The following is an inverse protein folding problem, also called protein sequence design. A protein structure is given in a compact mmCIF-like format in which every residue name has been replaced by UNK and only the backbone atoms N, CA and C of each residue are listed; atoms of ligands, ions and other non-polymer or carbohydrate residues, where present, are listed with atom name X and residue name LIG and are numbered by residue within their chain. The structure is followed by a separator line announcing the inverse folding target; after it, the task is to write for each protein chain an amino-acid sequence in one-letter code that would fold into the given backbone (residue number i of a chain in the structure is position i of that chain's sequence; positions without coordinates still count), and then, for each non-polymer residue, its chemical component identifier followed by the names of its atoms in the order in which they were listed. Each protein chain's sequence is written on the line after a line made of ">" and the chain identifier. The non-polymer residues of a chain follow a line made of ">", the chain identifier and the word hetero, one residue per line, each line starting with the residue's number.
data_IF_180107126104
#
_entry.id   IF_180107126104
#
_cell.length_a   1.000
_cell.length_b   1.000
_cell.length_c   1.000
_cell.angle_alpha   90.00
_cell.angle_beta   90.00
_cell.angle_gamma   90.00
#
_symmetry.space_group_name_H-M   'P 1'
#
loop_
_entity.id
_entity.type
_entity.pdbx_description
1 polymer ?
#
# COMPACT_ATOMS: atom_id res chain seq x y z
N UNK A 1 47.52 12.11 -46.91
CA UNK A 1 46.97 12.78 -45.91
C UNK A 1 45.65 12.69 -46.25
N UNK A 2 44.69 11.57 -46.21
CA UNK A 2 43.84 11.79 -44.80
C UNK A 2 42.94 12.89 -44.96
N UNK A 3 41.80 12.83 -44.99
CA UNK A 3 40.66 11.82 -44.08
C UNK A 3 39.13 11.56 -44.83
N UNK A 4 38.75 10.32 -44.55
CA UNK A 4 37.22 10.26 -45.32
C UNK A 4 35.78 10.74 -44.11
N UNK A 5 34.68 11.28 -44.64
CA UNK A 5 34.12 11.26 -43.15
C UNK A 5 33.03 10.20 -43.15
N UNK A 6 32.20 10.59 -41.98
CA UNK A 6 31.05 10.18 -41.83
C UNK A 6 30.22 9.05 -41.95
N UNK A 7 30.18 8.02 -41.28
CA UNK A 7 29.22 7.06 -41.22
C UNK A 7 27.72 7.41 -40.30
N UNK A 8 27.18 7.39 -41.15
CA UNK A 8 25.30 7.74 -40.64
C UNK A 8 25.06 6.33 -40.23
N UNK A 9 24.47 6.92 -38.82
CA UNK A 9 23.83 5.51 -38.02
C UNK A 9 22.53 5.70 -38.74
N UNK A 10 22.46 4.09 -38.38
CA UNK A 10 20.91 3.89 -38.90
C UNK A 10 20.33 3.62 -37.61
N UNK A 11 19.06 4.83 -37.66
CA UNK A 11 17.67 4.89 -36.85
C UNK A 11 16.80 3.93 -36.79
N UNK A 12 17.28 2.37 -36.10
CA UNK A 12 15.99 1.72 -36.01
C UNK A 12 14.58 1.81 -35.69
N UNK A 13 13.80 1.91 -36.27
CA UNK A 13 12.11 2.03 -36.40
C UNK A 13 11.83 1.45 -34.55
N UNK A 14 12.29 1.78 -33.34
CA UNK A 14 11.74 1.73 -32.51
C UNK A 14 10.22 1.27 -32.36
N UNK A 15 9.26 2.15 -33.14
CA UNK A 15 7.73 1.91 -32.96
C UNK A 15 7.31 0.36 -33.88
N UNK A 16 8.28 -0.05 -34.82
CA UNK A 16 8.06 -1.69 -34.93
C UNK A 16 7.85 -2.03 -34.26
N UNK A 17 9.41 -2.49 -33.54
CA UNK A 17 9.64 -3.57 -32.38
C UNK A 17 8.71 -3.48 -31.13
N UNK A 18 8.35 -1.85 -30.95
CA UNK A 18 7.08 -2.20 -30.02
C UNK A 18 5.52 -2.93 -30.31
N UNK A 19 4.94 -2.61 -31.51
CA UNK A 19 4.49 -3.40 -32.36
C UNK A 19 4.61 -4.71 -32.45
N UNK A 20 5.13 -4.75 -32.49
CA UNK A 20 5.65 -6.23 -32.55
C UNK A 20 5.46 -6.95 -30.91
N UNK A 21 5.78 -6.52 -29.98
CA UNK A 21 6.12 -6.54 -28.86
C UNK A 21 4.61 -6.95 -28.02
N UNK A 22 4.03 -5.64 -28.47
CA UNK A 22 2.34 -6.09 -28.45
C UNK A 22 1.61 -6.67 -28.84
N UNK A 23 1.59 -7.13 -30.02
CA UNK A 23 1.00 -8.39 -30.76
C UNK A 23 1.56 -9.85 -30.15
N UNK A 24 2.90 -10.06 -29.41
CA UNK A 24 3.46 -11.10 -29.16
C UNK A 24 2.25 -11.58 -27.36
N UNK A 25 2.16 -10.28 -26.80
CA UNK A 25 1.72 -10.13 -25.58
C UNK A 25 0.48 -10.56 -25.88
N UNK A 26 -0.08 -9.68 -26.36
CA UNK A 26 -2.12 -10.08 -26.60
C UNK A 26 -1.59 -11.68 -27.13
N UNK A 27 -1.27 -12.13 -27.93
CA UNK A 27 -1.29 -13.74 -28.45
C UNK A 27 -1.61 -13.84 -27.49
N UNK A 28 -0.23 -14.33 -26.27
CA UNK A 28 0.03 -15.05 -24.89
C UNK A 28 -1.08 -15.09 -23.95
N UNK A 29 -1.66 -14.01 -24.29
CA UNK A 29 -3.04 -13.53 -23.40
C UNK A 29 -4.27 -14.45 -23.49
N UNK A 30 -4.29 -14.14 -24.84
CA UNK A 30 -5.78 -15.13 -25.48
C UNK A 30 -5.43 -16.76 -25.13
N UNK A 31 -4.23 -17.47 -25.65
CA UNK A 31 -4.09 -18.82 -25.18
C UNK A 31 -4.09 -18.88 -23.98
N UNK A 32 -3.88 -18.15 -23.05
CA UNK A 32 -4.31 -18.37 -21.53
C UNK A 32 -5.35 -18.54 -21.15
N UNK A 33 -6.62 -17.98 -22.34
CA UNK A 33 -8.20 -18.05 -21.62
C UNK A 33 -8.96 -19.08 -22.39
N UNK A 34 -7.79 -20.22 -22.73
CA UNK A 34 -8.68 -21.47 -23.36
C UNK A 34 -8.18 -22.77 -22.18
N UNK A 35 -7.42 -22.66 -21.31
CA UNK A 35 -6.99 -23.80 -20.69
C UNK A 35 -8.21 -23.62 -18.97
N UNK A 36 -9.15 -24.00 -19.39
CA UNK A 36 -9.81 -24.22 -17.62
C UNK A 36 -11.01 -25.10 -17.92
N UNK A 37 -11.22 -26.40 -17.37
CA UNK A 37 -12.49 -27.05 -17.57
C UNK A 37 -13.96 -26.83 -16.42
N UNK A 38 -14.62 -26.78 -16.84
CA UNK A 38 -15.75 -26.65 -15.85
C UNK A 38 -15.57 -27.74 -14.63
N UNK A 39 -16.38 -26.93 -13.60
CA UNK A 39 -16.87 -27.22 -11.68
C UNK A 39 -17.60 -26.50 -11.09
N UNK A 40 -18.67 -26.69 -11.36
CA UNK A 40 -19.66 -25.85 -10.77
C UNK A 40 -19.61 -26.14 -9.19
N UNK A 41 -20.46 -24.76 -8.67
CA UNK A 41 -21.37 -24.76 -7.77
C UNK A 41 -21.55 -23.21 -7.03
N UNK A 42 -22.77 -23.01 -7.06
CA UNK A 42 -23.37 -21.89 -6.25
C UNK A 42 -23.10 -21.49 -5.12
N UNK A 43 -22.17 -20.19 -4.57
CA UNK A 43 -22.38 -20.23 -3.17
C UNK A 43 -22.06 -18.64 -3.12
N UNK A 44 -22.56 -18.06 -1.56
CA UNK A 44 -22.76 -16.88 -1.69
C UNK A 44 -21.39 -15.55 -1.75
N UNK A 45 -21.99 -14.60 -2.45
CA UNK A 45 -21.12 -12.96 -2.25
C UNK A 45 -19.88 -13.12 -1.28
N UNK A 46 -18.93 -13.42 -2.52
CA UNK A 46 -17.63 -13.26 -1.98
C UNK A 46 -16.93 -11.38 -2.37
N UNK A 47 -16.30 -11.52 -1.31
CA UNK A 47 -15.35 -9.99 -1.12
C UNK A 47 -15.07 -9.89 -2.73
N UNK A 48 -14.41 -9.04 -3.37
CA UNK A 48 -13.80 -9.25 -4.50
C UNK A 48 -12.40 -9.13 -4.57
N UNK A 49 -12.53 -10.78 -5.01
CA UNK A 49 -11.24 -11.26 -5.15
C UNK A 49 -9.74 -10.05 -5.44
N UNK A 50 -9.04 -10.32 -4.66
CA UNK A 50 -7.79 -9.64 -4.48
C UNK A 50 -6.80 -10.56 -5.56
N UNK A 51 -6.74 -9.92 -6.79
CA UNK A 51 -5.62 -10.67 -7.49
C UNK A 51 -4.60 -10.75 -7.16
N UNK A 52 -4.02 -11.78 -7.33
CA UNK A 52 -2.82 -11.83 -7.16
C UNK A 52 -1.89 -10.85 -7.28
N UNK A 53 -1.42 -9.72 -6.00
CA UNK A 53 0.07 -8.82 -5.94
C UNK A 53 1.24 -9.47 -6.73
N UNK A 54 1.50 -9.14 -7.82
CA UNK A 54 2.80 -9.84 -8.41
C UNK A 54 4.04 -9.55 -7.25
N UNK A 55 4.67 -10.33 -7.30
CA UNK A 55 5.67 -10.57 -6.09
C UNK A 55 6.59 -9.17 -6.75
N UNK A 56 6.49 -8.12 -5.64
CA UNK A 56 7.65 -6.78 -5.78
C UNK A 56 6.72 -5.59 -5.46
N UNK A 57 5.59 -5.94 -5.99
CA UNK A 57 4.82 -4.89 -5.75
C UNK A 57 3.76 -4.83 -4.55
N UNK A 58 3.98 -3.06 -4.01
CA UNK A 58 2.96 -2.60 -2.61
C UNK A 58 1.41 -2.95 -2.74
N UNK A 59 0.60 -3.58 -2.10
CA UNK A 59 -0.45 -2.82 -1.81
C UNK A 59 -0.79 -1.52 -1.76
N UNK A 60 -1.48 -1.08 -3.09
CA UNK A 60 -1.90 0.55 -3.21
C UNK A 60 -2.19 1.27 -1.77
N UNK A 61 -2.45 0.54 -0.61
CA UNK A 61 -2.48 1.68 0.47
C UNK A 61 -1.31 1.85 1.05
N UNK A 62 -0.44 0.75 0.72
CA UNK A 62 1.04 0.98 1.30
C UNK A 62 2.06 2.05 0.63
N UNK A 63 1.48 1.50 -0.67
CA UNK A 63 2.33 2.65 -2.01
C UNK A 63 1.88 4.30 -1.60
N UNK A 64 0.68 4.32 -1.40
CA UNK A 64 -0.20 5.78 -1.74
C UNK A 64 0.37 6.56 -0.27
N UNK A 65 0.39 6.02 1.28
CA UNK A 65 1.13 6.26 2.22
C UNK A 65 2.34 6.90 2.22
N UNK A 66 3.70 6.30 1.52
CA UNK A 66 4.54 6.63 0.79
C UNK A 66 4.78 7.68 -0.15
N UNK A 67 3.43 7.63 -0.87
CA UNK A 67 3.67 8.68 -2.08
C UNK A 67 2.95 9.89 -1.30
N UNK A 68 2.13 10.13 -0.15
CA UNK A 68 1.54 11.27 0.12
C UNK A 68 2.62 11.76 0.93
N UNK A 69 3.45 11.18 1.50
CA UNK A 69 4.47 11.58 2.62
C UNK A 69 5.78 12.90 1.57
N UNK A 70 6.16 11.63 0.51
CA UNK A 70 6.78 12.12 -0.87
C UNK A 70 6.13 13.63 -1.20
N UNK A 71 5.32 14.01 -1.42
CA UNK A 71 4.21 14.91 -2.07
C UNK A 71 4.21 16.05 -1.04
N UNK A 72 4.31 15.86 0.17
CA UNK A 72 4.59 16.69 1.53
C UNK A 72 5.90 17.17 1.68
N UNK A 73 6.70 16.81 1.33
CA UNK A 73 8.17 16.95 1.67
C UNK A 73 8.43 18.49 1.13
N UNK A 74 8.79 19.53 1.69
CA UNK A 74 9.35 20.51 1.83
C UNK A 74 10.13 21.39 0.80
N UNK A 75 11.45 20.39 0.64
CA UNK A 75 12.62 21.03 -0.22
C UNK A 75 12.21 20.32 -1.58
N UNK A 76 11.58 19.51 -2.00
CA UNK A 76 11.20 19.17 -3.38
C UNK A 76 10.72 20.68 -4.41
N UNK A 77 11.03 20.53 -5.78
CA UNK A 77 10.36 21.03 -6.52
C UNK A 77 8.44 19.77 -6.87
N UNK A 78 7.57 20.81 -7.69
CA UNK A 78 6.81 20.02 -8.20
C UNK A 78 7.32 19.19 -9.00
N UNK A 79 8.01 19.72 -10.16
CA UNK A 79 8.84 18.86 -11.17
C UNK A 79 9.24 17.89 -10.73
N UNK A 80 10.41 17.65 -9.15
CA UNK A 80 10.77 16.27 -9.10
C UNK A 80 9.94 15.57 -8.14
N UNK A 81 8.64 16.27 -7.61
CA UNK A 81 8.10 15.47 -7.16
C UNK A 81 6.83 14.41 -8.17
N UNK A 82 6.64 15.18 -8.73
CA UNK A 82 5.86 14.96 -10.42
C UNK A 82 6.51 13.40 -11.07
N UNK A 83 8.37 13.48 -10.85
CA UNK A 83 8.73 12.20 -11.00
C UNK A 83 8.97 11.26 -10.86
N UNK A 84 9.30 11.80 -9.29
CA UNK A 84 9.45 10.89 -8.58
C UNK A 84 8.11 9.74 -8.32
N UNK A 85 6.80 10.43 -8.08
CA UNK A 85 5.83 9.86 -8.62
C UNK A 85 5.86 8.87 -9.55
N UNK A 86 6.39 9.57 -11.04
CA UNK A 86 5.69 8.71 -11.69
C UNK A 86 7.17 7.48 -12.18
N UNK A 87 8.03 7.20 -11.52
CA UNK A 87 9.40 6.61 -11.29
C UNK A 87 8.92 5.11 -10.24
N UNK A 88 7.95 5.43 -9.60
CA UNK A 88 7.12 4.15 -8.54
C UNK A 88 6.20 3.38 -9.48
N UNK A 89 5.55 4.27 -10.08
CA UNK A 89 4.10 3.59 -10.80
C UNK A 89 4.52 2.61 -12.05
N UNK A 90 4.12 1.32 -11.97
CA UNK A 90 3.95 0.11 -12.88
C UNK A 90 3.07 0.53 -14.04
N UNK A 91 2.84 -0.07 -15.03
CA UNK A 91 1.41 0.21 -16.02
C UNK A 91 0.15 -1.12 -14.75
N UNK A 92 -0.70 -0.64 -15.12
CA UNK A 92 -1.44 0.53 -15.84
C UNK A 92 -1.70 1.86 -15.03
N UNK A 93 -1.35 1.73 -13.83
CA UNK A 93 -0.82 3.03 -13.33
C UNK A 93 -0.45 4.22 -13.95
N UNK A 94 0.98 4.09 -14.53
CA UNK A 94 1.85 4.89 -14.84
C UNK A 94 1.10 5.70 -16.03
N UNK A 95 0.43 4.42 -17.18
CA UNK A 95 0.05 4.87 -18.41
C UNK A 95 -0.91 6.16 -18.40
N UNK A 96 -2.09 6.03 -17.24
CA UNK A 96 -3.35 6.49 -16.28
C UNK A 96 -2.64 7.63 -15.76
N UNK A 97 -1.25 7.74 -15.02
CA UNK A 97 -0.84 9.59 -14.90
C UNK A 97 -0.20 9.89 -15.81
N UNK A 98 0.19 9.46 -16.90
CA UNK A 98 0.66 10.14 -18.09
C UNK A 98 -0.49 11.05 -18.81
N UNK A 99 -1.86 10.56 -18.95
CA UNK A 99 -3.28 10.77 -19.65
C UNK A 99 -3.51 11.68 -18.51
N UNK A 100 -3.46 11.70 -17.25
CA UNK A 100 -4.05 12.65 -16.23
C UNK A 100 -3.30 13.71 -16.31
N UNK A 101 -1.59 13.71 -16.38
CA UNK A 101 -0.83 14.96 -16.50
C UNK A 101 -1.35 15.64 -18.42
N UNK A 102 -2.05 15.04 -19.16
CA UNK A 102 -1.67 15.74 -20.30
C UNK A 102 -3.26 16.84 -20.39
N UNK A 103 -4.31 15.64 -19.51
CA UNK A 103 -5.76 16.26 -19.31
C UNK A 103 -5.83 17.63 -18.18
N UNK A 104 -4.99 17.45 -17.79
CA UNK A 104 -4.83 18.50 -16.20
C UNK A 104 -3.85 20.08 -16.36
N UNK A 105 -2.77 19.29 -17.40
CA UNK A 105 -2.01 20.15 -18.32
C UNK A 105 -0.69 20.50 -17.61
N UNK A 106 0.35 21.50 -17.68
CA UNK A 106 1.72 21.38 -17.26
C UNK A 106 1.70 22.07 -15.67
N UNK A 107 0.72 22.47 -15.13
CA UNK A 107 0.64 23.29 -14.31
C UNK A 107 0.39 22.33 -12.83
N UNK A 108 -0.08 21.08 -13.41
CA UNK A 108 -0.55 20.10 -12.29
C UNK A 108 0.90 19.94 -11.29
N UNK A 109 -0.01 20.40 -9.77
CA UNK A 109 0.51 19.69 -8.79
C UNK A 109 1.31 18.41 -8.60
N UNK A 110 1.80 17.97 -7.95
CA UNK A 110 2.25 16.48 -7.86
C UNK A 110 0.77 15.72 -6.86
N UNK A 111 0.23 16.88 -6.03
CA UNK A 111 -0.81 16.45 -4.92
C UNK A 111 -2.29 15.74 -5.64
N UNK A 112 -2.70 17.02 -6.89
CA UNK A 112 -3.54 16.46 -7.46
C UNK A 112 -3.58 15.71 -8.54
N UNK A 113 -1.90 14.91 -9.23
CA UNK A 113 -1.79 13.95 -9.79
C UNK A 113 -1.60 12.72 -8.12
N UNK A 114 -1.33 12.71 -7.72
CA UNK A 114 -1.71 11.78 -6.27
C UNK A 114 -3.41 11.66 -6.31
N UNK A 115 -4.01 12.38 -5.94
CA UNK A 115 -5.38 12.42 -6.22
C UNK A 115 -5.95 11.60 -6.90
N UNK A 116 -5.77 12.13 -8.36
CA UNK A 116 -6.32 11.31 -9.46
C UNK A 116 -5.74 9.79 -9.77
N UNK A 117 -4.79 9.46 -8.79
CA UNK A 117 -4.46 7.87 -8.37
C UNK A 117 -5.10 7.33 -7.84
N UNK A 118 -5.33 8.11 -6.56
CA UNK A 118 -5.97 7.31 -5.75
C UNK A 118 -8.00 7.14 -6.17
N UNK A 119 -8.17 8.48 -7.03
CA UNK A 119 -9.69 7.84 -7.65
C UNK A 119 -9.71 6.77 -8.50
N UNK A 120 -8.97 6.53 -9.18
CA UNK A 120 -8.53 5.50 -9.86
C UNK A 120 -8.04 3.91 -9.78
N UNK A 121 -7.11 3.85 -8.43
CA UNK A 121 -7.01 3.17 -8.45
C UNK A 121 -6.84 2.86 -6.75
N UNK A 122 -7.42 3.30 -5.98
CA UNK A 122 -7.16 3.85 -4.77
C UNK A 122 -8.31 2.58 -4.16
N UNK A 123 -8.51 2.30 -3.85
CA UNK A 123 -10.00 1.51 -2.52
C UNK A 123 -10.73 2.32 -2.39
N UNK A 124 -11.96 2.59 -2.84
CA UNK A 124 -13.51 3.19 -2.81
C UNK A 124 -13.60 2.74 -1.30
N UNK A 125 -13.00 3.01 -0.35
CA UNK A 125 -13.38 2.91 1.14
C UNK A 125 -13.18 4.49 1.93
N UNK A 126 -14.53 4.87 1.84
CA UNK A 126 -14.39 5.70 2.45
C UNK A 126 -13.68 5.64 3.76
N UNK A 127 -14.07 6.81 4.55
CA UNK A 127 -13.05 7.17 6.10
C UNK A 127 -14.16 6.32 7.08
N UNK A 128 -14.90 5.87 7.00
CA UNK A 128 -16.07 4.68 8.27
C UNK A 128 -15.33 3.02 7.91
N UNK A 129 -14.99 2.92 6.27
CA UNK A 129 -14.66 1.39 5.71
C UNK A 129 -12.93 1.44 6.35
N UNK A 130 -12.38 3.10 6.54
CA UNK A 130 -10.83 2.81 6.85
C UNK A 130 -10.80 2.46 8.38
N UNK A 131 -11.98 2.98 9.01
CA UNK A 131 -12.29 2.86 10.60
C UNK A 131 -12.25 1.16 10.66
N UNK A 132 -13.36 0.98 9.78
CA UNK A 132 -13.78 -0.41 10.05
C UNK A 132 -12.29 -1.33 9.73
N UNK A 133 -11.69 -1.14 8.83
CA UNK A 133 -10.69 -2.04 8.04
C UNK A 133 -9.42 -1.95 9.78
N UNK A 134 -9.19 -1.14 10.02
CA UNK A 134 -8.56 -0.91 11.20
C UNK A 134 -9.24 -1.74 12.31
N UNK A 135 -10.37 -1.73 13.00
CA UNK A 135 -11.07 -2.35 13.80
C UNK A 135 -11.25 -3.86 13.31
N UNK A 136 -10.94 -4.35 12.15
CA UNK A 136 -10.78 -5.73 11.75
C UNK A 136 -9.61 -5.91 11.71
N UNK A 137 -8.68 -5.50 11.69
CA UNK A 137 -7.35 -5.79 12.01
C UNK A 137 -6.96 -7.31 13.22
N UNK A 138 -7.25 -7.93 13.37
CA UNK A 138 -6.72 -8.91 14.12
C UNK A 138 -5.18 -9.64 14.07
N UNK A 139 -4.46 -9.94 14.83
CA UNK A 139 -2.96 -10.55 14.92
C UNK A 139 -3.10 -12.10 13.73
N UNK A 140 -2.22 -12.10 12.67
CA UNK A 140 -2.13 -13.01 12.19
C UNK A 140 -1.82 -14.55 12.89
N UNK A 141 -1.84 -15.32 12.26
CA UNK A 141 -1.60 -16.55 12.76
C UNK A 141 0.27 -16.84 12.76
N UNK A 142 1.20 -16.58 13.63
CA UNK A 142 2.66 -16.70 13.72
C UNK A 142 3.06 -15.21 13.81
N UNK A 143 2.32 -14.87 13.53
CA UNK A 143 2.47 -13.19 13.83
C UNK A 143 3.10 -12.72 14.97
N UNK A 144 4.56 -12.12 14.68
CA UNK A 144 4.55 -11.55 16.48
C UNK A 144 3.93 -10.34 17.41
N UNK A 145 3.09 -9.79 18.32
CA UNK A 145 2.87 -9.18 18.75
C UNK A 145 3.02 -7.41 18.18
N UNK A 146 4.37 -7.26 17.93
CA UNK A 146 4.90 -6.26 17.92
C UNK A 146 4.78 -6.19 16.66
N UNK A 147 4.75 -7.11 15.60
CA UNK A 147 4.54 -6.70 13.73
C UNK A 147 3.16 -6.38 14.04
N UNK A 148 2.48 -7.00 14.37
CA UNK A 148 0.70 -6.63 14.99
C UNK A 148 0.59 -5.49 14.84
N UNK A 149 0.86 -4.55 16.05
CA UNK A 149 1.08 -3.64 16.52
C UNK A 149 1.49 -2.46 15.23
N UNK A 150 2.67 -2.94 14.87
CA UNK A 150 3.13 -1.96 13.72
C UNK A 150 2.11 -1.88 12.67
N UNK A 151 1.52 -3.22 12.22
CA UNK A 151 0.78 -3.62 10.85
C UNK A 151 -0.68 -2.67 11.62
N UNK A 152 -0.65 -2.76 12.85
CA UNK A 152 -2.51 -1.72 13.31
C UNK A 152 -2.40 -0.61 13.09
N UNK A 153 -0.94 -0.28 13.69
CA UNK A 153 -0.85 1.47 13.53
C UNK A 153 -0.98 1.97 12.28
N UNK A 154 -0.18 1.34 10.96
CA UNK A 154 -0.51 1.92 9.51
C UNK A 154 -1.74 1.99 9.11
N UNK A 155 -2.82 0.70 9.48
CA UNK A 155 -4.24 0.91 9.44
C UNK A 155 -4.74 2.16 10.28
N UNK A 156 -4.50 2.57 11.52
CA UNK A 156 -5.08 3.50 12.14
C UNK A 156 -4.65 5.20 11.83
N UNK A 157 -3.66 5.06 11.24
CA UNK A 157 -3.21 5.99 10.39
C UNK A 157 -3.87 6.62 9.33
N UNK A 158 -4.00 5.33 8.42
CA UNK A 158 -4.99 5.94 7.08
C UNK A 158 -6.41 6.57 7.63
N UNK A 159 -6.81 5.82 9.01
CA UNK A 159 -8.27 5.89 9.52
C UNK A 159 -8.77 7.63 10.21
N UNK A 160 -7.14 7.82 10.58
CA UNK A 160 -6.64 9.66 11.32
C UNK A 160 -6.71 10.47 10.14
N UNK A 161 -5.95 9.92 9.17
CA UNK A 161 -5.82 10.83 7.71
C UNK A 161 -7.10 11.12 6.89
N UNK A 162 -7.90 10.06 6.16
CA UNK A 162 -9.04 10.13 5.65
C UNK A 162 -10.25 9.54 5.92
N UNK A 163 -10.60 9.52 8.08
CA UNK A 163 -11.69 9.68 8.19
C UNK A 163 -12.12 10.39 9.37
N UNK A 164 -13.25 10.15 9.43
CA UNK A 164 -13.70 11.09 11.10
C UNK A 164 -13.37 10.91 12.67
N UNK A 165 -11.39 10.52 13.02
CA UNK A 165 -11.36 10.16 14.27
C UNK A 165 -10.91 11.14 14.04
N UNK A 166 -11.07 11.68 15.63
CA UNK A 166 -9.83 12.80 16.70
C UNK A 166 -8.54 12.35 16.99
N UNK A 167 -7.47 13.21 16.22
CA UNK A 167 -6.26 12.59 16.69
C UNK A 167 -5.97 12.43 18.33
N UNK A 168 -6.70 13.04 19.25
CA UNK A 168 -6.72 12.83 20.60
C UNK A 168 -6.59 11.93 21.21
N UNK A 169 -7.72 10.82 20.41
CA UNK A 169 -8.00 9.72 20.82
C UNK A 169 -7.66 8.67 20.12
N UNK A 170 -6.20 8.49 19.22
CA UNK A 170 -5.56 7.75 18.54
C UNK A 170 -5.04 6.41 19.32
N UNK A 171 -4.27 7.25 20.98
CA UNK A 171 -3.97 5.84 21.71
C UNK A 171 -4.80 5.24 22.13
N UNK A 172 -5.77 5.46 22.59
CA UNK A 172 -7.02 4.87 23.16
C UNK A 172 -7.47 4.08 22.06
N UNK A 173 -7.93 4.27 20.44
CA UNK A 173 -8.05 3.38 19.76
C UNK A 173 -6.89 2.31 19.59
N UNK A 174 -5.74 2.52 19.26
CA UNK A 174 -4.58 1.79 19.59
C UNK A 174 -4.85 0.92 20.60
N UNK A 175 -4.80 1.03 21.69
CA UNK A 175 -4.82 0.57 22.67
C UNK A 175 -6.05 -0.76 22.68
N UNK A 176 -7.11 -0.26 23.16
CA UNK A 176 -8.47 -1.06 22.36
C UNK A 176 -7.73 -1.89 21.63
N UNK A 177 -7.77 -1.85 19.96
CA UNK A 177 -7.88 -2.57 19.43
C UNK A 177 -6.86 -3.59 19.20
N UNK A 178 -5.49 -2.96 19.78
CA UNK A 178 -4.32 -4.44 20.07
C UNK A 178 -5.11 -5.20 21.36
N UNK A 179 -5.13 -4.93 22.16
CA UNK A 179 -6.04 -5.84 23.62
C UNK A 179 -7.19 -6.76 22.74
N UNK A 180 -8.13 -6.11 21.69
CA UNK A 180 -8.76 -7.09 21.26
C UNK A 180 -8.22 -8.21 20.13
N UNK A 181 -7.60 -7.76 19.30
CA UNK A 181 -7.27 -8.56 18.21
C UNK A 181 -5.69 -9.15 18.27
N UNK A 182 -4.98 -9.37 19.44
CA UNK A 182 -4.07 -10.05 20.15
C UNK A 182 -4.69 -11.43 20.43
N UNK A 183 -4.95 -12.18 19.58
CA UNK A 183 -5.68 -13.37 19.87
C UNK A 183 -4.75 -14.58 19.99
N UNK A 184 -3.36 -14.30 19.35
CA UNK A 184 -2.57 -15.25 19.82
C UNK A 184 -1.70 -15.34 21.59
N UNK A 185 -1.19 -14.19 21.57
CA UNK A 185 -0.44 -13.70 22.57
C UNK A 185 -1.38 -13.15 23.31
N UNK A 186 -2.43 -13.18 24.15
CA UNK A 186 -3.44 -13.05 24.75
C UNK A 186 -2.70 -12.68 26.47
N UNK A 187 -1.82 -13.79 26.29
CA UNK A 187 -0.80 -13.68 27.98
C UNK A 187 0.41 -12.26 27.54
N UNK A 188 0.78 -11.88 26.89
CA UNK A 188 1.05 -10.46 26.72
C UNK A 188 0.04 -9.48 27.34
N UNK A 189 -0.68 -9.53 26.69
CA UNK A 189 -1.92 -8.59 27.05
C UNK A 189 -2.09 -8.47 28.89
N UNK A 190 -1.94 -9.73 29.03
CA UNK A 190 -2.06 -10.25 30.90
C UNK A 190 -0.64 -9.51 31.56
N UNK A 191 0.31 -9.84 31.07
CA UNK A 191 1.51 -9.09 31.75
C UNK A 191 1.77 -7.95 31.95
N UNK A 192 1.73 -7.47 30.67
CA UNK A 192 1.74 -5.61 30.27
C UNK A 192 0.42 -4.96 31.03
N UNK A 193 -0.44 -5.78 31.62
CA UNK A 193 -1.45 -5.36 32.41
C UNK A 193 -2.38 -3.84 31.44
N UNK A 194 -2.45 -3.88 30.60
CA UNK A 194 -2.92 -2.98 29.18
C UNK A 194 -4.42 -3.02 29.48
N UNK A 195 -5.03 -4.23 29.69
CA UNK A 195 -6.62 -3.17 30.20
C UNK A 195 -6.82 -2.76 31.36
N UNK A 196 -6.22 -2.73 32.49
CA UNK A 196 -5.79 -1.28 33.43
C UNK A 196 -5.71 -0.28 33.01
N UNK A 197 -5.03 -0.04 32.02
CA UNK A 197 -4.29 1.54 31.41
C UNK A 197 -5.28 1.57 29.95
N UNK A 198 -6.91 1.38 30.14
CA UNK A 198 -7.37 2.06 28.87
C UNK A 198 -7.55 3.60 29.07
N UNK A 199 -7.76 4.00 30.49
CA UNK A 199 -8.22 5.33 30.72
C UNK A 199 -7.26 6.20 30.34
N UNK A 200 -5.81 5.55 30.43
CA UNK A 200 -4.83 6.45 30.31
C UNK A 200 -4.07 5.57 29.36
N UNK A 201 -4.19 5.34 28.28
CA UNK A 201 -3.33 4.74 27.36
C UNK A 201 -2.00 5.27 27.04
N UNK A 202 -0.68 4.31 26.73
CA UNK A 202 0.61 4.16 26.59
C UNK A 202 0.66 5.07 25.24
N UNK A 203 1.70 5.72 24.65
CA UNK A 203 1.63 6.34 23.26
C UNK A 203 2.33 4.96 22.47
N UNK A 204 2.33 5.02 21.08
CA UNK A 204 2.76 3.52 20.11
C UNK A 204 4.27 3.25 20.80
N UNK A 205 5.47 4.27 20.48
CA UNK A 205 6.77 4.22 21.36
C UNK A 205 6.59 3.42 22.56
N UNK A 206 6.36 3.87 23.66
CA UNK A 206 5.71 3.16 24.72
C UNK A 206 4.98 1.83 24.84
N UNK A 207 4.05 1.85 23.77
CA UNK A 207 3.67 0.06 23.94
C UNK A 207 4.44 -0.38 23.28
N UNK A 208 4.86 -0.37 22.30
CA UNK A 208 5.78 -0.72 20.98
C UNK A 208 7.21 -1.07 22.09
N UNK A 209 7.65 -0.62 22.96
CA UNK A 209 9.08 -1.03 23.47
C UNK A 209 8.77 -2.03 24.87
N UNK A 210 7.44 -1.94 25.28
CA UNK A 210 6.71 -3.07 25.93
C UNK A 210 6.91 -4.33 25.29
N UNK A 211 6.03 -4.08 24.40
CA UNK A 211 5.84 -5.26 23.66
C UNK A 211 6.70 -6.03 22.95
N UNK A 212 8.34 -5.52 22.73
CA UNK A 212 9.20 -6.28 22.12
C UNK A 212 9.94 -6.32 23.66
N UNK A 213 9.83 -6.04 24.84
CA UNK A 213 10.71 -6.95 26.12
C UNK A 213 10.28 -8.33 26.47
N UNK A 214 8.39 -8.19 26.41
CA UNK A 214 7.61 -8.95 27.11
C UNK A 214 7.81 -10.23 25.77
N UNK A 215 7.96 -9.69 24.59
CA UNK A 215 8.63 -11.12 23.62
C UNK A 215 9.52 -11.68 23.96
N UNK A 216 10.84 -10.68 23.91
CA UNK A 216 12.02 -11.33 24.44
C UNK A 216 11.43 -12.29 26.08
N UNK A 217 11.43 -11.50 26.90
CA UNK A 217 11.43 -12.39 27.91
C UNK A 217 10.20 -13.96 27.72
N UNK A 218 9.20 -14.01 27.00
CA UNK A 218 8.50 -14.97 26.51
C UNK A 218 9.42 -15.79 26.22
N UNK A 219 10.03 -15.80 25.35
CA UNK A 219 10.93 -16.35 24.33
C UNK A 219 12.07 -17.14 25.43
N UNK A 220 12.87 -16.55 26.29
CA UNK A 220 13.38 -16.86 27.19
C UNK A 220 12.71 -17.72 28.16
N UNK A 221 11.24 -18.03 28.04
CA UNK A 221 10.26 -19.24 29.43
C UNK A 221 10.58 -20.05 28.66
N UNK A 222 10.20 -20.25 27.16
CA UNK A 222 9.64 -21.20 26.33
C UNK A 222 10.86 -21.93 25.55
#
# INVERSE_FOLDING_TARGET
>A
MSVPGGATAEGGDFDAELQDLLSRYNKSLGDLKEESPEAGAMGPAGVPDKGPCTPGELPFDVWHQHADQMVEEAPLTEEDKRSRLAECLMPPALTFYRKAVKELGPGTTASELLDQLTQAFGVACDGDDLFTLFRETYQENGEKPSAYLTRLEGRLDQALQFGDIDPADADRHRLNQFIRGCIFDNGLVGALQLRQRKLKPPGLLELLQEVRVEEGAEAARS
#
